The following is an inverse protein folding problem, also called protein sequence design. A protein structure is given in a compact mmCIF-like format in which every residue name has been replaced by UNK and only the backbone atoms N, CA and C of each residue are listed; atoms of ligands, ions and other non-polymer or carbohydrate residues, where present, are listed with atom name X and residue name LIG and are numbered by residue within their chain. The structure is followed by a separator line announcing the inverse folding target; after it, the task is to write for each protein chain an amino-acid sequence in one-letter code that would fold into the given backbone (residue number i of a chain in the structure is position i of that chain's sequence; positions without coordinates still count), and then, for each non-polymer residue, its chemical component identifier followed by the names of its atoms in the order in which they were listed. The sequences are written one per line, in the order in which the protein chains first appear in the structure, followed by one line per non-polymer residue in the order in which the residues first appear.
data_IF_591265737131
#
_entry.id   IF_591265737131
#
_cell.length_a   1.000
_cell.length_b   1.000
_cell.length_c   1.000
_cell.angle_alpha   90.00
_cell.angle_beta   90.00
_cell.angle_gamma   90.00
#
_symmetry.space_group_name_H-M   'P 1'
#
loop_
_entity.id
_entity.type
_entity.pdbx_description
1 polymer ?
#
# COMPACT_ATOMS: atom_id res chain seq x y z
N UNK A 1 -4.67 17.27 9.73
CA UNK A 1 -3.89 15.67 9.03
C UNK A 1 -4.34 15.91 7.53
N UNK A 2 -3.55 15.95 6.64
CA UNK A 2 -4.23 15.02 5.33
C UNK A 2 -3.67 13.91 4.98
N UNK A 3 -4.98 13.11 4.52
CA UNK A 3 -5.08 11.75 3.97
C UNK A 3 -4.80 11.76 2.63
N UNK A 4 -3.48 10.83 2.56
CA UNK A 4 -3.69 10.48 0.92
C UNK A 4 -3.50 8.86 0.75
N UNK A 5 -4.72 8.12 -0.14
CA UNK A 5 -4.57 6.87 -0.19
C UNK A 5 -4.04 6.28 -1.77
N UNK A 6 -3.45 5.72 -1.92
CA UNK A 6 -2.47 4.66 -2.82
C UNK A 6 -2.51 3.64 -3.05
N UNK A 7 -3.46 3.44 -4.26
CA UNK A 7 -4.37 2.03 -4.71
C UNK A 7 -3.44 1.42 -5.80
N UNK A 8 -3.33 0.31 -5.98
CA UNK A 8 -3.06 -0.50 -7.10
C UNK A 8 -2.88 -1.50 -7.68
N UNK A 9 -2.66 -2.43 -8.98
CA UNK A 9 -1.76 -3.90 -8.28
C UNK A 9 -0.32 -3.52 -8.15
N UNK A 10 -0.34 -5.21 -7.83
CA UNK A 10 1.05 -5.38 -7.35
C UNK A 10 1.92 -5.24 -8.81
N UNK A 11 2.78 -4.48 -8.39
CA UNK A 11 3.99 -3.91 -9.11
C UNK A 11 3.57 -2.93 -10.37
N UNK A 12 2.94 -2.51 -9.84
CA UNK A 12 1.54 -0.95 -10.63
C UNK A 12 2.71 0.34 -10.61
N UNK A 13 3.57 0.03 -9.07
CA UNK A 13 4.58 1.49 -8.86
C UNK A 13 3.84 2.64 -8.01
N UNK A 14 3.23 1.75 -6.82
CA UNK A 14 2.56 2.57 -5.73
C UNK A 14 3.37 3.19 -4.46
N UNK A 15 4.28 1.96 -4.18
CA UNK A 15 5.39 2.39 -3.28
C UNK A 15 6.20 3.33 -4.07
N UNK A 16 7.21 3.29 -5.45
CA UNK A 16 7.20 4.70 -5.65
C UNK A 16 6.68 5.59 -5.92
N UNK A 17 5.55 5.57 -6.44
CA UNK A 17 4.96 7.16 -6.35
C UNK A 17 4.66 7.85 -4.86
N UNK A 18 4.29 6.96 -3.86
CA UNK A 18 4.47 7.23 -2.44
C UNK A 18 5.27 8.13 -1.66
N UNK A 19 6.82 7.15 -1.89
CA UNK A 19 7.70 7.31 -1.92
C UNK A 19 8.87 9.15 -2.71
N UNK A 20 8.22 9.46 -3.47
CA UNK A 20 8.49 10.23 -4.28
C UNK A 20 7.32 11.67 -3.95
N UNK A 21 6.01 11.58 -3.70
CA UNK A 21 5.24 12.58 -3.03
C UNK A 21 5.75 12.53 -1.84
N UNK A 22 6.18 11.67 -0.70
CA UNK A 22 6.96 11.72 0.46
C UNK A 22 7.98 12.68 0.60
N UNK A 23 8.74 13.13 -1.20
CA UNK A 23 9.86 14.03 -0.75
C UNK A 23 9.27 15.17 -1.08
N UNK A 24 8.42 15.30 -1.84
CA UNK A 24 7.91 16.42 -2.28
C UNK A 24 7.02 17.56 -2.09
N UNK A 25 6.05 16.34 -0.82
CA UNK A 25 5.14 17.41 -0.11
C UNK A 25 5.99 17.85 1.00
N UNK A 26 5.14 19.44 0.74
CA UNK A 26 5.87 19.99 2.71
C UNK A 26 4.97 19.41 3.91
N UNK A 27 6.20 20.20 4.51
CA UNK A 27 5.96 19.68 5.98
C UNK A 27 6.42 17.97 6.46
N UNK A 28 6.07 17.74 7.52
CA UNK A 28 5.96 16.58 7.79
C UNK A 28 5.28 15.53 7.15
N UNK A 29 6.15 14.28 6.11
CA UNK A 29 4.83 13.48 5.45
C UNK A 29 5.25 11.72 6.40
N UNK A 30 4.22 11.38 6.44
CA UNK A 30 4.52 9.76 6.96
C UNK A 30 3.89 8.97 5.58
N UNK A 31 4.47 7.99 5.72
CA UNK A 31 4.33 7.04 4.63
C UNK A 31 3.91 5.53 5.92
N UNK A 32 2.70 5.15 5.12
CA UNK A 32 2.10 3.48 5.20
C UNK A 32 1.94 2.87 4.76
N UNK A 33 2.46 1.75 4.78
CA UNK A 33 2.72 1.03 3.78
C UNK A 33 1.24 -0.34 4.74
N UNK A 34 0.19 -0.49 3.38
CA UNK A 34 -0.94 -1.41 4.38
C UNK A 34 0.12 -2.91 4.97
N UNK A 35 0.92 -2.95 3.98
CA UNK A 35 1.15 -4.53 3.87
C UNK A 35 2.03 -4.95 5.47
N UNK A 36 2.45 -3.57 5.87
CA UNK A 36 2.93 -3.70 7.38
C UNK A 36 1.71 -4.21 8.31
N UNK A 37 0.38 -3.95 7.87
CA UNK A 37 -1.02 -4.77 8.54
C UNK A 37 -1.21 -5.58 8.02
N UNK A 38 -0.58 -7.02 7.44
CA UNK A 38 -0.81 -8.07 7.62
C UNK A 38 -1.21 -8.72 9.09
N UNK A 39 -2.43 -9.50 8.96
CA UNK A 39 -2.19 -10.64 10.31
C UNK A 39 -0.76 -11.18 10.89
N UNK A 40 -0.40 -11.32 11.93
CA UNK A 40 0.59 -12.23 11.89
C UNK A 40 0.42 -13.41 12.11
N UNK A 41 0.44 -14.15 11.40
CA UNK A 41 0.99 -15.49 11.51
C UNK A 41 1.93 -16.39 12.06
N UNK A 42 3.17 -16.07 12.88
CA UNK A 42 4.18 -16.41 13.16
C UNK A 42 3.81 -17.40 14.24
N UNK A 43 2.65 -17.68 14.82
CA UNK A 43 2.24 -18.99 15.40
C UNK A 43 2.37 -20.06 14.61
N UNK A 44 1.89 -19.72 13.13
CA UNK A 44 1.90 -21.24 12.00
C UNK A 44 3.88 -21.53 11.96
N UNK A 45 3.99 -22.82 11.49
CA UNK A 45 4.76 -23.31 10.39
C UNK A 45 4.73 -22.50 9.50
N UNK A 46 6.42 -22.25 8.79
CA UNK A 46 6.63 -21.50 7.62
C UNK A 46 5.65 -22.25 6.63
N UNK A 47 5.88 -23.73 6.40
CA UNK A 47 4.86 -24.10 5.63
C UNK A 47 3.34 -23.84 5.26
N UNK A 48 2.84 -23.45 5.85
CA UNK A 48 1.63 -23.11 6.44
C UNK A 48 1.23 -21.90 5.76
N UNK A 49 2.28 -20.66 6.59
CA UNK A 49 2.30 -19.19 6.19
C UNK A 49 2.43 -19.25 4.87
N UNK A 50 3.60 -19.94 3.94
CA UNK A 50 3.41 -19.79 2.75
C UNK A 50 2.52 -20.00 1.76
N UNK A 51 1.49 -20.67 2.14
CA UNK A 51 0.52 -21.44 1.66
C UNK A 51 -0.64 -20.16 1.67
N UNK A 52 -0.73 -19.15 2.27
CA UNK A 52 -2.01 -18.02 2.51
C UNK A 52 -1.71 -17.38 1.75
N UNK A 53 -3.02 -16.97 1.34
CA UNK A 53 -3.48 -16.03 0.01
C UNK A 53 -2.99 -14.61 0.71
N UNK A 54 -1.99 -13.95 0.58
CA UNK A 54 -1.98 -12.72 0.87
C UNK A 54 -2.35 -11.32 0.01
N UNK A 55 -2.76 -12.08 -1.26
CA UNK A 55 -3.87 -11.08 -1.81
C UNK A 55 -5.20 -11.01 -1.88
N UNK A 56 -5.73 -11.47 -0.68
CA UNK A 56 -6.93 -11.46 -0.12
C UNK A 56 -7.34 -10.47 1.04
N UNK A 57 -8.40 -9.69 0.74
CA UNK A 57 -8.57 -8.42 2.03
C UNK A 57 -8.23 -8.35 3.17
N UNK A 58 -8.94 -9.90 3.46
CA UNK A 58 -9.21 -10.42 4.75
C UNK A 58 -8.18 -10.85 5.51
N UNK A 59 -6.78 -10.65 5.07
CA UNK A 59 -6.04 -11.04 5.47
C UNK A 59 -5.25 -9.85 6.00
N UNK A 60 -5.66 -9.01 6.33
CA UNK A 60 -5.11 -7.69 6.90
C UNK A 60 -6.17 -7.27 7.91
N UNK A 61 -4.97 -6.28 9.23
CA UNK A 61 -5.72 -5.92 10.20
C UNK A 61 -6.63 -4.56 10.04
N UNK A 62 -7.12 -5.02 9.62
CA UNK A 62 -8.40 -3.34 9.00
C UNK A 62 -8.76 -2.17 9.96
N UNK A 63 -8.92 -2.59 11.30
CA UNK A 63 -9.25 -2.42 12.14
C UNK A 63 -8.05 -1.58 12.94
N UNK A 64 -7.28 -2.32 12.97
CA UNK A 64 -5.46 -1.44 13.38
C UNK A 64 -5.00 -0.74 12.96
N UNK A 65 -4.88 -0.64 11.54
CA UNK A 65 -5.10 -0.07 10.39
C UNK A 65 -5.71 1.54 10.91
N UNK A 66 -7.09 1.24 10.84
CA UNK A 66 -8.08 2.15 11.15
C UNK A 66 -8.06 3.16 12.51
N UNK A 67 -7.73 2.16 13.97
CA UNK A 67 -7.26 2.52 15.21
C UNK A 67 -5.89 3.71 15.26
N UNK A 68 -4.98 3.17 14.23
CA UNK A 68 -3.78 3.91 14.11
C UNK A 68 -3.74 5.02 13.42
N UNK A 69 -4.50 5.28 12.43
CA UNK A 69 -4.78 6.29 11.32
C UNK A 69 -5.65 7.50 12.45
N UNK A 70 -6.82 6.96 13.53
CA UNK A 70 -7.49 7.39 14.24
C UNK A 70 -6.84 7.90 14.86
N UNK A 71 -5.82 7.49 15.71
CA UNK A 71 -5.08 7.97 16.51
C UNK A 71 -4.24 9.17 16.75
N UNK A 72 -3.55 8.90 14.91
CA UNK A 72 -2.80 10.15 14.48
C UNK A 72 -3.76 11.47 14.35
N UNK A 73 -5.05 11.00 13.56
CA UNK A 73 -5.65 12.27 13.72
C UNK A 73 -5.82 12.87 14.69
N UNK A 74 -5.93 12.14 16.17
CA UNK A 74 -6.25 13.10 17.60
C UNK A 74 -4.94 13.71 17.84
N UNK A 75 -3.98 13.77 17.46
CA UNK A 75 -2.67 14.11 18.09
C UNK A 75 -1.90 12.85 18.85
N UNK A 76 -2.26 11.42 18.95
CA UNK A 76 -1.58 10.08 19.53
C UNK A 76 -0.69 10.07 18.50
N UNK A 77 0.46 9.59 19.37
CA UNK A 77 1.78 8.55 18.63
C UNK A 77 0.99 7.04 18.53
N UNK A 78 1.28 6.70 17.44
CA UNK A 78 1.57 5.11 17.01
C UNK A 78 2.86 4.48 17.64
N UNK A 79 3.01 3.08 16.91
CA UNK A 79 3.74 2.33 17.10
C UNK A 79 4.24 2.10 15.68
N UNK A 80 5.52 1.95 15.22
CA UNK A 80 5.81 1.62 13.81
C UNK A 80 5.42 0.20 13.94
N UNK A 81 5.02 -0.03 12.59
CA UNK A 81 4.75 -1.44 12.42
C UNK A 81 5.51 -1.57 11.26
N UNK A 82 6.29 -3.02 10.44
CA UNK A 82 6.40 -3.38 9.30
C UNK A 82 6.27 -5.20 9.05
N UNK A 83 6.82 -5.51 7.87
CA UNK A 83 6.15 -6.84 7.59
C UNK A 83 7.50 -7.27 6.52
N UNK A 84 8.11 -8.64 7.29
CA UNK A 84 9.00 -9.61 6.97
C UNK A 84 8.41 -10.57 5.74
N UNK A 85 8.64 -9.91 4.39
CA UNK A 85 8.05 -10.51 3.19
C UNK A 85 8.73 -12.23 3.07
N UNK A 86 9.99 -12.57 3.98
CA UNK A 86 10.85 -13.23 3.53
C UNK A 86 10.52 -14.81 4.48
N UNK A 87 10.11 -14.51 5.74
CA UNK A 87 9.41 -15.03 6.78
C UNK A 87 8.10 -15.03 6.60
N UNK A 88 7.24 -14.46 5.92
CA UNK A 88 5.44 -14.16 6.11
C UNK A 88 5.09 -14.01 7.28
N UNK A 89 5.71 -12.87 7.91
CA UNK A 89 5.19 -12.73 9.73
C UNK A 89 5.46 -10.92 9.71
N UNK A 90 4.93 -10.24 10.49
CA UNK A 90 5.25 -9.23 11.06
C UNK A 90 6.85 -8.97 11.14
N UNK A 91 7.04 -7.51 11.33
CA UNK A 91 8.52 -8.08 11.43
C UNK A 91 8.82 -7.32 12.86
N UNK A 92 9.79 -8.03 13.75
CA UNK A 92 10.26 -7.66 15.39
C UNK A 92 10.83 -6.31 15.22
N UNK A 93 10.58 -5.46 15.11
CA UNK A 93 11.09 -4.04 15.39
C UNK A 93 11.15 -2.99 16.68
N UNK A 94 12.23 -2.43 17.17
CA UNK A 94 11.91 -2.33 17.89
C UNK A 94 10.83 -1.05 18.91
N UNK A 95 10.37 -0.92 19.75
CA UNK A 95 9.37 -0.19 20.22
C UNK A 95 9.52 1.28 19.69
N UNK A 96 9.27 1.52 18.28
CA UNK A 96 9.69 3.70 17.99
C UNK A 96 8.35 3.98 17.50
N UNK A 97 8.30 4.90 18.37
CA UNK A 97 6.50 5.96 18.30
C UNK A 97 6.75 7.07 16.96
N UNK A 98 5.49 6.77 16.52
CA UNK A 98 5.57 7.99 15.35
C UNK A 98 4.96 8.63 16.03
N UNK A 99 5.15 9.94 15.96
CA UNK A 99 4.04 10.98 16.04
C UNK A 99 3.18 11.79 14.82
N UNK A 100 2.13 12.78 15.14
CA UNK A 100 1.21 13.17 14.05
C UNK A 100 2.23 13.68 12.95
N UNK A 101 2.13 13.55 11.68
CA UNK A 101 2.35 14.29 10.62
C UNK A 101 1.63 14.87 10.04
N UNK A 102 2.19 16.17 9.04
CA UNK A 102 0.76 16.74 8.42
C UNK A 102 -0.12 16.13 7.74
N UNK A 103 0.97 14.95 6.80
CA UNK A 103 0.61 14.20 5.70
C UNK A 103 0.64 12.99 6.23
N UNK A 104 -0.40 11.99 6.00
CA UNK A 104 -0.15 10.33 5.85
C UNK A 104 -0.72 10.14 4.56
N UNK A 105 0.28 9.14 4.14
CA UNK A 105 0.08 8.63 3.01
C UNK A 105 -0.02 7.05 3.02
N UNK A 106 -1.17 6.32 2.35
CA UNK A 106 -1.62 4.84 2.81
C UNK A 106 -1.30 4.69 1.55
N UNK A 107 -0.14 3.44 1.40
CA UNK A 107 -0.68 2.90 -0.25
C UNK A 107 -0.51 1.00 0.25
N UNK A 108 -1.47 0.82 -0.53
CA UNK A 108 -1.25 -1.00 -0.51
C UNK A 108 -2.47 -1.15 -1.52
N UNK A 109 -2.27 -2.77 -1.99
CA UNK A 109 -2.93 -3.17 -3.12
C UNK A 109 -4.61 -3.31 -2.55
N UNK A 110 -4.84 -3.20 -1.29
CA UNK A 110 -6.17 -2.95 -0.30
C UNK A 110 -6.47 -2.03 0.33
N UNK A 111 -6.17 -0.71 0.17
CA UNK A 111 -5.56 0.61 0.47
C UNK A 111 -7.61 0.97 0.23
N UNK A 112 -7.96 1.21 -0.38
CA UNK A 112 -9.37 1.21 -0.65
C UNK A 112 -10.78 0.19 -0.38
N UNK A 113 -10.03 -1.09 0.03
CA UNK A 113 -10.76 -2.28 0.44
C UNK A 113 -11.88 -1.97 1.64
N UNK A 114 -11.45 -1.12 2.65
CA UNK A 114 -12.28 -0.88 3.88
C UNK A 114 -12.84 0.75 3.44
N UNK A 115 -14.20 0.33 4.07
CA UNK A 115 -15.22 2.09 3.08
C UNK A 115 -14.74 2.97 4.68
N UNK A 116 -14.88 2.38 5.59
CA UNK A 116 -13.94 3.40 6.83
C UNK A 116 -13.04 4.24 6.73
N UNK A 117 -12.03 3.55 6.16
CA UNK A 117 -10.61 3.79 5.83
C UNK A 117 -10.50 4.83 4.48
N UNK A 118 -11.44 4.31 3.18
CA UNK A 118 -11.58 5.76 2.62
C UNK A 118 -12.10 6.67 2.95
N UNK A 119 -13.39 6.91 3.34
CA UNK A 119 -13.99 8.02 3.70
C UNK A 119 -13.12 9.08 4.78
N UNK A 120 -11.80 8.73 5.70
CA UNK A 120 -11.24 9.32 5.86
C UNK A 120 -9.87 9.57 5.07
N UNK A 121 -10.07 9.41 3.98
CA UNK A 121 -8.66 10.00 2.68
C UNK A 121 -9.08 10.78 2.17
N UNK A 122 -8.65 12.31 2.59
CA UNK A 122 -8.86 13.32 1.45
C UNK A 122 -8.53 13.47 -0.21
N UNK A 123 -7.84 12.29 -0.47
CA UNK A 123 -7.02 12.00 -1.55
C UNK A 123 -6.74 10.81 -1.92
N UNK A 124 -7.64 10.02 -3.32
CA UNK A 124 -7.45 8.91 -3.59
C UNK A 124 -7.14 8.62 -4.82
N UNK A 125 -5.97 7.84 -4.95
CA UNK A 125 -4.71 8.02 -6.48
C UNK A 125 -5.47 6.40 -6.45
N UNK A 126 -5.80 6.31 -7.89
CA UNK A 126 -5.07 4.44 -7.93
C UNK A 126 -4.13 4.78 -9.53
N UNK A 127 -3.27 3.56 -9.54
CA UNK A 127 -2.57 3.40 -10.12
C UNK A 127 -2.51 2.34 -11.07
N UNK A 128 -3.28 2.85 -12.49
CA UNK A 128 -3.83 2.37 -13.60
C UNK A 128 -2.17 1.60 -14.20
N UNK A 129 -2.04 0.53 -14.75
CA UNK A 129 -0.57 -0.12 -15.24
C UNK A 129 -1.26 -1.58 -16.08
N UNK A 130 -1.39 -1.47 -16.77
CA UNK A 130 -1.29 -2.80 -17.76
C UNK A 130 -0.45 -4.03 -17.26
N UNK A 131 -1.46 -5.79 -16.93
CA UNK A 131 -1.32 -6.54 -16.12
C UNK A 131 -0.26 -7.06 -16.21
N UNK A 132 0.32 -7.37 -17.47
CA UNK A 132 1.32 -7.71 -17.81
C UNK A 132 2.67 -7.31 -17.82
N UNK A 133 3.00 -5.45 -17.80
CA UNK A 133 3.54 -4.47 -17.34
C UNK A 133 3.82 -4.85 -15.79
N UNK A 134 2.50 -4.71 -15.05
CA UNK A 134 2.64 -5.28 -13.74
C UNK A 134 3.49 -6.73 -13.10
N UNK A 135 3.35 -7.54 -14.16
CA UNK A 135 3.52 -9.05 -13.76
C UNK A 135 5.17 -9.25 -13.55
N UNK A 136 5.61 -8.66 -15.03
CA UNK A 136 7.19 -8.38 -15.46
C UNK A 136 7.59 -7.54 -14.32
N UNK A 137 7.02 -6.56 -13.77
CA UNK A 137 7.86 -5.58 -12.48
C UNK A 137 7.98 -6.49 -11.28
N UNK A 138 6.91 -7.40 -11.33
CA UNK A 138 6.90 -8.23 -9.93
C UNK A 138 7.56 -9.69 -10.03
N UNK A 139 7.89 -10.02 -10.86
CA UNK A 139 8.88 -11.14 -11.44
C UNK A 139 10.44 -10.60 -11.33
N UNK A 140 10.77 -9.56 -11.25
CA UNK A 140 12.07 -8.87 -10.96
C UNK A 140 12.12 -8.48 -10.22
N UNK A 141 11.34 -8.04 -9.25
CA UNK A 141 11.85 -7.55 -7.79
C UNK A 141 11.33 -8.93 -7.28
N UNK A 142 10.18 -9.92 -7.24
CA UNK A 142 10.10 -10.85 -6.25
C UNK A 142 12.13 -12.06 -6.12
N UNK A 143 12.12 -12.03 -7.34
CA UNK A 143 13.64 -12.81 -7.45
C UNK A 143 14.35 -11.79 -6.87
N UNK A 144 15.11 -10.37 -6.96
CA UNK A 144 16.25 -9.34 -6.71
C UNK A 144 16.12 -9.51 -5.46
N UNK A 145 14.24 -8.94 -4.68
CA UNK A 145 14.85 -8.38 -3.62
C UNK A 145 14.04 -9.30 -1.95
N UNK A 146 13.61 -10.56 -2.88
CA UNK A 146 13.00 -11.38 -1.87
C UNK A 146 13.07 -12.81 -2.25
N UNK A 147 14.22 -13.20 -3.28
CA UNK A 147 14.88 -14.17 -3.45
C UNK A 147 14.11 -15.33 -3.65
N UNK A 148 12.70 -15.33 -4.48
CA UNK A 148 11.82 -16.01 -5.00
C UNK A 148 12.03 -16.67 -5.97
N UNK A 149 11.85 -17.93 -6.77
CA UNK A 149 12.19 -18.10 -7.87
C UNK A 149 11.21 -18.42 -9.32
N UNK A 150 10.94 -18.17 -10.38
CA UNK A 150 10.09 -17.69 -11.23
C UNK A 150 8.80 -18.56 -10.92
N UNK A 151 9.15 -20.17 -11.27
CA UNK A 151 7.96 -20.98 -11.09
C UNK A 151 7.12 -20.73 -9.99
N UNK A 152 7.39 -20.58 -8.59
CA UNK A 152 6.85 -19.78 -7.74
C UNK A 152 6.04 -18.40 -7.59
N UNK A 153 6.55 -17.66 -8.40
CA UNK A 153 6.21 -16.78 -8.72
C UNK A 153 4.78 -16.68 -9.44
N UNK A 154 5.05 -17.53 -10.81
CA UNK A 154 3.82 -17.80 -11.77
C UNK A 154 3.07 -18.69 -10.97
N UNK A 155 3.29 -19.72 -10.28
CA UNK A 155 2.08 -20.31 -9.64
C UNK A 155 1.23 -19.33 -8.53
N UNK A 156 1.89 -18.63 -7.64
CA UNK A 156 1.36 -17.33 -7.32
C UNK A 156 0.24 -16.63 -7.80
N UNK A 157 1.37 -16.18 -8.63
CA UNK A 157 0.36 -15.15 -9.97
C UNK A 157 -0.79 -16.12 -10.57
N UNK A 158 -0.98 -16.78 -11.08
CA UNK A 158 -2.51 -17.62 -11.02
C UNK A 158 -3.14 -18.04 -10.33
N UNK A 159 -2.56 -18.41 -8.71
CA UNK A 159 -3.60 -19.03 -8.08
C UNK A 159 -4.28 -17.71 -7.30
N UNK A 160 -3.47 -16.89 -6.71
CA UNK A 160 -4.02 -15.59 -6.35
C UNK A 160 -4.34 -14.71 -6.62
N UNK A 161 -2.50 -14.24 -7.56
CA UNK A 161 -2.91 -12.33 -7.39
C UNK A 161 -3.48 -11.96 -8.28
N UNK A 162 -3.50 -12.75 -9.31
CA UNK A 162 -4.60 -12.32 -10.63
C UNK A 162 -5.90 -12.57 -10.29
N UNK A 163 -6.75 -13.79 -9.66
CA UNK A 163 -8.16 -13.56 -9.08
C UNK A 163 -8.69 -12.79 -8.01
N UNK A 164 -7.69 -12.13 -7.38
CA UNK A 164 -7.64 -10.97 -6.16
C UNK A 164 -7.90 -9.73 -6.94
N UNK A 165 -6.72 -9.46 -8.20
CA UNK A 165 -6.71 -8.43 -8.71
C UNK A 165 -8.15 -8.45 -9.27
N UNK A 166 -8.77 -9.00 -10.19
CA UNK A 166 -9.57 -9.16 -10.78
C UNK A 166 -11.45 -9.11 -10.02
N UNK A 167 -11.22 -9.59 -8.98
CA UNK A 167 -12.05 -9.93 -8.03
C UNK A 167 -12.20 -8.54 -7.01
N UNK A 168 -11.12 -7.63 -7.03
CA UNK A 168 -11.27 -6.54 -5.74
C UNK A 168 -10.70 -5.88 -6.74
N UNK A 169 -9.42 -5.68 -6.59
CA UNK A 169 -8.35 -4.59 -7.00
C UNK A 169 -8.89 -3.85 -8.15
N UNK A 170 -9.31 -4.50 -9.31
CA UNK A 170 -9.58 -3.87 -10.15
C UNK A 170 -10.66 -2.98 -10.35
N UNK A 171 -11.54 -3.31 -9.20
CA UNK A 171 -13.01 -2.12 -8.81
C UNK A 171 -12.56 -1.38 -8.16
N UNK A 172 -11.40 -0.73 -7.44
CA UNK A 172 -11.46 0.40 -6.56
C UNK A 172 -10.76 1.26 -7.93
N UNK A 173 -10.30 1.52 -8.98
CA UNK A 173 -10.58 2.62 -9.71
C UNK A 173 -11.88 3.41 -9.66
N UNK A 174 -12.22 2.65 -9.13
CA UNK A 174 -14.25 3.66 -9.12
C UNK A 174 -14.24 4.65 -8.01
N UNK A 175 -13.06 4.18 -7.03
CA UNK A 175 -13.37 4.96 -5.93
C UNK A 175 -12.02 6.25 -5.88
N UNK A 176 -11.28 6.53 -7.40
CA UNK A 176 -10.06 7.38 -7.02
C UNK A 176 -10.86 8.56 -7.89
N UNK A 177 -9.90 9.34 -6.99
CA UNK A 177 -10.32 10.96 -7.54
C UNK A 177 -9.27 11.25 -8.37
N UNK A 178 -8.08 10.92 -8.60
CA UNK A 178 -7.07 10.66 -9.73
C UNK A 178 -6.77 8.97 -10.08
N UNK A 179 -6.75 8.85 -11.47
CA UNK A 179 -6.23 8.11 -12.24
C UNK A 179 -5.06 8.26 -12.70
N UNK A 180 -3.60 7.46 -12.37
CA UNK A 180 -2.42 7.54 -12.64
C UNK A 180 -2.16 6.59 -13.86
N UNK A 181 -1.96 6.75 -15.06
CA UNK A 181 -1.86 5.63 -16.19
C UNK A 181 -0.02 5.49 -16.06
N UNK A 182 0.09 4.43 -16.73
CA UNK A 182 1.94 3.62 -16.70
C UNK A 182 2.63 3.73 -15.33
N UNK A 183 2.23 3.83 -14.34
CA UNK A 183 3.18 3.50 -13.68
C UNK A 183 3.41 5.08 -12.21
N UNK A 184 4.16 4.42 -11.50
CA UNK A 184 4.73 5.65 -10.15
C UNK A 184 5.65 5.94 -11.06
N UNK A 185 6.66 5.95 -11.37
CA UNK A 185 7.96 6.53 -12.33
C UNK A 185 7.46 7.58 -13.30
N UNK A 186 7.17 8.34 -12.93
CA UNK A 186 6.13 9.78 -13.67
C UNK A 186 6.54 10.84 -12.96
N UNK A 187 7.55 11.79 -13.13
CA UNK A 187 7.93 12.84 -12.36
C UNK A 187 7.03 13.62 -12.83
N UNK A 188 6.77 13.54 -14.01
CA UNK A 188 5.27 15.05 -14.57
C UNK A 188 4.25 14.67 -13.95
N UNK A 189 3.96 13.30 -13.27
CA UNK A 189 2.41 13.37 -12.62
C UNK A 189 2.88 13.28 -11.19
N UNK A 190 4.36 13.05 -10.55
CA UNK A 190 4.71 13.32 -9.34
C UNK A 190 4.76 14.79 -8.77
N UNK A 191 5.30 15.63 -9.97
CA UNK A 191 5.10 16.73 -9.86
C UNK A 191 3.89 17.73 -9.69
N UNK A 192 2.93 17.84 -10.37
CA UNK A 192 1.54 18.01 -10.38
C UNK A 192 0.99 17.87 -9.28
N UNK A 193 1.14 16.22 -8.87
CA UNK A 193 0.09 15.69 -7.30
C UNK A 193 0.74 16.72 -6.42
N UNK A 194 1.89 16.77 -6.28
CA UNK A 194 2.76 17.32 -5.13
C UNK A 194 2.65 19.10 -5.02
N UNK A 195 2.37 19.49 -6.43
CA UNK A 195 2.11 21.06 -6.47
C UNK A 195 0.27 21.13 -6.00
N UNK A 196 -0.07 20.34 -6.72
CA UNK A 196 -1.92 20.46 -6.10
C UNK A 196 -1.95 20.35 -4.71
N UNK A 197 -1.04 19.33 -3.68
CA UNK A 197 -1.38 19.09 -2.83
C UNK A 197 -0.70 20.26 -1.68
N UNK A 198 0.31 20.54 -2.66
CA UNK A 198 1.09 21.57 -1.42
C UNK A 198 0.62 23.03 -1.19
N UNK A 199 -0.35 23.09 -2.61
CA UNK A 199 -1.30 24.33 -2.99
C UNK A 199 -2.28 23.95 -1.68
N UNK A 200 -2.61 23.39 -1.02
CA UNK A 200 -4.19 22.94 -0.14
C UNK A 200 -5.31 23.01 -1.09
N UNK A 201 -5.18 21.61 -2.16
CA UNK A 201 -6.72 21.33 -2.24
C UNK A 201 -7.88 21.20 -1.45
N UNK A 202 -8.58 22.42 -1.49
CA UNK A 202 -9.99 21.79 -0.56
C UNK A 202 -10.81 21.09 -0.73
N UNK A 203 -10.92 20.25 -0.47
CA UNK A 203 -12.02 18.93 -0.45
C UNK A 203 -13.56 19.68 -0.54
N UNK A 204 -13.92 19.68 -1.60
CA UNK A 204 -15.56 20.43 -1.53
C UNK A 204 -16.52 19.54 -0.39
#
# INVERSE_FOLDING_TARGET
MLIIGICGASGSGKSTLAKELQQKLKGNTLMLNQDAYYRDHAYLPFEERSKINYDEPGVFEHDELLYDITCLKEGKPITRKAYDYAHHCRADLPDELIYPPETVIIEGIHAFHDERLRDMMDFKIYISVDPDICLLRRIKRDIVERGRDIAGIEAQYLSTVKPMYEKYIRAYVNYADVIVARGGKNAKISDMLAAYINAGFKAE
#
